data_IF_963597581811
#
_entry.id   IF_963597581811
#
_cell.length_a   1.000
_cell.length_b   1.000
_cell.length_c   1.000
_cell.angle_alpha   90.00
_cell.angle_beta   90.00
_cell.angle_gamma   90.00
#
_symmetry.space_group_name_H-M   'P 1'
#
loop_
_entity.id
_entity.type
_entity.pdbx_description
1 polymer ?
#
# COMPACT_ATOMS: atom_id res chain seq x y z
N UNK A 1 16.04 -43.61 1.02
CA UNK A 1 15.63 -41.86 0.87
C UNK A 1 15.14 -41.61 0.04
N UNK A 2 13.95 -41.19 0.32
CA UNK A 2 12.85 -40.93 -1.16
C UNK A 2 13.48 -39.57 -1.40
N UNK A 3 13.73 -39.25 -2.70
CA UNK A 3 13.72 -38.14 -3.22
C UNK A 3 12.26 -37.20 -3.22
N UNK A 4 12.41 -36.32 -2.24
CA UNK A 4 10.96 -35.26 -2.66
C UNK A 4 11.11 -33.82 -3.43
N UNK A 5 10.88 -34.50 -4.41
CA UNK A 5 10.55 -33.78 -5.51
C UNK A 5 10.19 -32.43 -5.09
N UNK A 6 10.95 -31.32 -5.27
CA UNK A 6 10.97 -30.01 -5.40
C UNK A 6 10.02 -29.57 -6.59
N UNK A 7 9.14 -28.74 -6.08
CA UNK A 7 8.36 -28.26 -7.64
C UNK A 7 8.22 -26.62 -7.11
N UNK A 8 8.34 -25.92 -8.45
CA UNK A 8 8.33 -24.60 -8.04
C UNK A 8 6.64 -24.13 -7.90
N UNK A 9 6.03 -23.41 -7.44
CA UNK A 9 4.65 -22.75 -7.54
C UNK A 9 4.55 -21.37 -7.44
N UNK A 10 4.05 -20.86 -7.45
CA UNK A 10 3.49 -19.40 -7.67
C UNK A 10 2.13 -18.87 -7.09
N UNK A 11 2.32 -17.99 -5.67
CA UNK A 11 1.39 -17.99 -4.54
C UNK A 11 0.61 -16.75 -5.51
N UNK A 12 -0.81 -16.93 -5.74
CA UNK A 12 -2.10 -16.04 -6.21
C UNK A 12 -3.01 -16.26 -5.05
N UNK A 13 -3.44 -14.86 -4.68
CA UNK A 13 -4.45 -14.17 -3.85
C UNK A 13 -5.65 -15.27 -4.64
N UNK A 14 -6.40 -15.70 -4.09
CA UNK A 14 -7.49 -16.20 -4.67
C UNK A 14 -8.98 -15.19 -4.38
N UNK A 15 -9.20 -14.47 -5.42
CA UNK A 15 -10.65 -13.66 -5.37
C UNK A 15 -11.82 -14.75 -5.26
N UNK A 16 -12.68 -13.59 -4.84
CA UNK A 16 -14.14 -14.40 -4.38
C UNK A 16 -14.58 -14.58 -2.93
N UNK A 17 -13.30 -14.60 -2.36
CA UNK A 17 -13.79 -14.89 -1.05
C UNK A 17 -14.30 -14.17 -0.01
N UNK A 18 -15.23 -14.64 1.52
CA UNK A 18 -15.89 -13.77 1.54
C UNK A 18 -15.03 -12.97 2.28
N UNK A 19 -14.22 -12.30 2.48
CA UNK A 19 -13.35 -11.38 3.40
C UNK A 19 -13.50 -10.43 2.63
N UNK A 20 -14.10 -9.13 3.79
CA UNK A 20 -14.11 -7.63 2.91
C UNK A 20 -13.20 -6.75 2.69
N UNK A 21 -13.21 -6.04 1.39
CA UNK A 21 -12.28 -5.00 0.97
C UNK A 21 -12.65 -3.62 2.55
N UNK A 22 -11.34 -3.71 3.11
CA UNK A 22 -11.17 -2.71 3.57
C UNK A 22 -10.69 -1.42 3.38
N UNK A 23 -11.33 -0.26 3.25
CA UNK A 23 -11.18 0.79 3.27
C UNK A 23 -10.01 1.67 4.32
N UNK A 24 -8.87 1.70 3.73
CA UNK A 24 -7.92 2.88 4.91
C UNK A 24 -7.14 3.82 3.72
N UNK A 25 -6.98 5.08 4.59
CA UNK A 25 -6.08 5.98 4.02
C UNK A 25 -4.89 6.18 4.71
N UNK A 26 -4.10 5.83 5.72
CA UNK A 26 -3.54 5.87 6.43
C UNK A 26 -2.86 4.52 6.85
N UNK A 27 -0.95 4.52 7.02
CA UNK A 27 -1.01 3.46 7.38
C UNK A 27 0.41 3.60 8.70
N UNK A 28 -0.02 3.20 9.93
CA UNK A 28 1.15 3.31 10.78
C UNK A 28 2.13 2.11 10.23
N UNK A 29 3.30 2.53 10.29
CA UNK A 29 4.37 1.77 10.59
C UNK A 29 5.12 1.36 11.74
N UNK A 30 4.95 0.48 12.05
CA UNK A 30 5.61 -0.17 12.98
C UNK A 30 6.81 -1.15 13.10
N UNK A 31 8.11 -1.51 13.98
CA UNK A 31 8.54 -2.48 14.26
C UNK A 31 9.14 -3.04 15.47
N UNK A 32 9.59 -4.77 15.48
CA UNK A 32 10.83 -5.13 16.45
C UNK A 32 11.50 -5.58 16.01
N UNK A 33 12.87 -5.98 16.67
CA UNK A 33 13.75 -7.22 15.84
C UNK A 33 13.48 -7.86 14.66
N UNK A 34 11.76 -8.23 15.55
CA UNK A 34 11.46 -9.78 14.69
C UNK A 34 10.38 -9.44 13.83
N UNK A 35 9.36 -8.94 13.94
CA UNK A 35 8.32 -8.60 12.95
C UNK A 35 8.21 -6.46 12.48
N UNK A 36 7.22 -6.54 11.42
CA UNK A 36 6.95 -4.98 11.53
C UNK A 36 5.15 -5.03 11.90
N UNK A 37 4.65 -4.27 12.21
CA UNK A 37 3.16 -3.95 12.41
C UNK A 37 2.65 -3.08 11.52
N UNK A 38 1.85 -3.51 10.42
CA UNK A 38 1.36 -2.57 9.39
C UNK A 38 -0.52 -1.85 10.40
N UNK A 39 -0.30 -0.77 10.83
CA UNK A 39 -1.92 -0.50 11.42
C UNK A 39 -2.32 0.09 10.06
N UNK A 40 -3.60 0.23 9.45
CA UNK A 40 -4.05 1.25 8.51
C UNK A 40 -5.67 1.52 9.36
N UNK A 41 -5.40 2.71 9.18
CA UNK A 41 -6.49 3.76 10.06
C UNK A 41 -7.60 4.40 8.40
N UNK A 42 -8.20 4.66 9.23
CA UNK A 42 -9.40 5.50 8.44
C UNK A 42 -9.50 6.95 9.04
N UNK A 43 -8.57 7.95 8.70
CA UNK A 43 -8.73 9.42 9.02
C UNK A 43 -9.99 10.08 8.56
N UNK A 44 -10.71 10.54 9.09
CA UNK A 44 -11.68 11.46 8.62
C UNK A 44 -11.58 12.96 8.93
N UNK A 45 -11.91 13.87 7.75
CA UNK A 45 -11.69 15.19 8.14
C UNK A 45 -12.13 15.81 10.00
N UNK A 46 -10.95 16.20 10.47
CA UNK A 46 -11.13 16.64 11.34
C UNK A 46 -11.97 17.84 12.26
N UNK A 47 -13.08 17.18 12.69
CA UNK A 47 -14.37 18.33 13.46
C UNK A 47 -13.54 19.65 14.36
N UNK A 48 -14.01 20.66 14.11
CA UNK A 48 -13.56 22.31 15.12
C UNK A 48 -12.98 21.52 16.72
N UNK A 49 -13.93 20.72 16.99
CA UNK A 49 -13.07 20.35 18.37
C UNK A 49 -12.17 19.37 18.56
N UNK A 50 -11.61 18.76 16.93
CA UNK A 50 -10.72 17.76 17.39
C UNK A 50 -9.67 19.03 17.01
N UNK A 51 -9.85 19.79 15.88
CA UNK A 51 -8.82 20.71 15.92
C UNK A 51 -8.15 21.59 17.13
N UNK A 52 -9.02 21.86 17.84
CA UNK A 52 -8.99 22.89 19.10
C UNK A 52 -7.86 21.81 20.37
N UNK A 53 -8.37 20.53 20.06
CA UNK A 53 -7.61 19.40 20.93
C UNK A 53 -6.07 19.15 20.44
N UNK A 54 -6.23 18.94 19.11
CA UNK A 54 -5.03 18.75 18.48
C UNK A 54 -3.92 19.87 18.43
N UNK A 55 -4.44 21.02 18.38
CA UNK A 55 -3.44 22.43 19.01
C UNK A 55 -2.96 22.12 20.58
N UNK A 56 -3.57 21.48 21.00
CA UNK A 56 -3.15 21.43 22.12
C UNK A 56 -1.71 20.35 22.59
N UNK A 57 -2.35 18.92 21.88
CA UNK A 57 -1.52 17.91 22.13
C UNK A 57 -0.70 17.04 21.01
N UNK A 58 -0.88 18.34 19.75
CA UNK A 58 -0.55 17.13 18.19
C UNK A 58 -0.64 16.26 17.81
N UNK A 59 -1.94 15.48 18.11
CA UNK A 59 -2.06 14.51 18.50
C UNK A 59 -3.64 13.63 17.80
N UNK A 60 -3.27 13.72 16.31
CA UNK A 60 -4.77 12.84 16.07
C UNK A 60 -4.96 11.30 15.86
N UNK A 61 -6.02 11.33 16.44
CA UNK A 61 -6.58 9.60 16.92
C UNK A 61 -7.29 9.08 15.63
N UNK A 62 -7.06 8.34 14.90
CA UNK A 62 -7.56 7.70 13.83
C UNK A 62 -8.52 6.16 14.36
N UNK A 63 -9.61 5.82 13.52
CA UNK A 63 -9.70 4.22 13.91
C UNK A 63 -8.64 3.83 13.21
N UNK A 64 -8.36 2.60 13.84
CA UNK A 64 -8.17 1.60 13.14
C UNK A 64 -8.61 0.71 12.23
N UNK A 65 -8.46 0.40 11.15
CA UNK A 65 -9.25 -0.42 10.19
C UNK A 65 -8.68 -2.44 10.28
N UNK A 66 -7.67 -2.08 10.43
CA UNK A 66 -6.55 -3.23 9.90
C UNK A 66 -5.15 -3.25 10.85
N UNK A 67 -4.89 -4.36 11.80
CA UNK A 67 -3.48 -4.77 11.76
C UNK A 67 -3.02 -5.35 11.31
N UNK A 68 -1.68 -6.01 10.94
CA UNK A 68 -1.11 -7.24 9.99
C UNK A 68 0.22 -6.93 10.24
N UNK A 69 0.75 -8.08 11.30
CA UNK A 69 1.97 -8.31 11.43
C UNK A 69 2.57 -9.36 10.67
N UNK A 70 3.86 -8.61 10.10
CA UNK A 70 4.84 -9.15 8.99
C UNK A 70 5.96 -9.64 9.46
N UNK A 71 6.64 -11.00 9.15
CA UNK A 71 8.12 -10.96 9.57
C UNK A 71 9.19 -10.17 9.02
N UNK A 72 10.28 -9.93 9.91
CA UNK A 72 11.24 -8.83 9.13
C UNK A 72 11.74 -9.35 7.40
N UNK A 73 11.76 -10.82 7.42
CA UNK A 73 12.47 -11.43 6.09
C UNK A 73 11.38 -10.91 5.14
N UNK A 74 10.42 -10.79 5.42
CA UNK A 74 9.26 -10.88 4.34
C UNK A 74 9.44 -8.94 3.48
N UNK A 75 10.03 -8.12 4.05
CA UNK A 75 9.49 -6.77 4.06
C UNK A 75 10.13 -6.19 2.76
N UNK A 76 11.75 -6.38 2.77
CA UNK A 76 12.19 -6.44 1.24
C UNK A 76 11.61 -6.77 0.25
N UNK A 77 10.96 -7.74 0.05
CA UNK A 77 10.02 -8.27 -0.75
C UNK A 77 8.23 -7.49 -0.95
N UNK A 78 7.95 -7.22 -0.18
CA UNK A 78 6.69 -6.19 0.38
C UNK A 78 7.03 -4.96 -0.55
N UNK A 79 8.44 -4.22 -0.09
CA UNK A 79 8.49 -3.19 -0.36
C UNK A 79 8.72 -2.89 -2.07
N UNK A 80 9.64 -3.99 -2.41
CA UNK A 80 9.92 -3.93 -3.89
C UNK A 80 8.28 -4.10 -4.73
N UNK A 81 7.35 -4.92 -4.13
CA UNK A 81 6.23 -5.17 -4.88
C UNK A 81 5.38 -4.25 -5.04
N UNK A 82 5.04 -2.99 -4.43
CA UNK A 82 4.85 -2.31 -3.65
C UNK A 82 5.52 -0.57 -4.68
N UNK A 83 6.62 -0.63 -4.77
CA UNK A 83 7.22 0.09 -5.39
C UNK A 83 7.11 -0.30 -7.06
N UNK A 84 7.34 -1.88 -7.39
CA UNK A 84 6.93 -1.98 -8.90
C UNK A 84 5.70 -1.51 -9.52
N UNK A 85 4.41 -1.66 -8.73
CA UNK A 85 3.20 -1.77 -8.60
C UNK A 85 2.86 -0.15 -8.56
N UNK A 86 3.82 0.78 -8.15
CA UNK A 86 3.40 1.94 -8.50
C UNK A 86 3.98 2.79 -9.68
N UNK A 87 5.42 2.06 -10.25
CA UNK A 87 5.65 2.62 -11.15
C UNK A 87 4.55 2.20 -12.58
N UNK A 88 4.39 0.87 -12.37
CA UNK A 88 3.27 0.36 -13.42
C UNK A 88 2.14 1.55 -13.58
N UNK A 89 1.63 1.86 -12.36
CA UNK A 89 0.35 2.61 -12.09
C UNK A 89 0.66 3.86 -12.87
N UNK A 90 1.50 4.38 -12.68
CA UNK A 90 2.33 5.96 -12.64
C UNK A 90 2.09 5.90 -14.31
N UNK A 91 3.07 4.97 -15.29
CA UNK A 91 3.08 5.24 -16.70
C UNK A 91 1.71 5.07 -17.44
N UNK A 92 0.68 4.18 -16.72
CA UNK A 92 -0.67 3.89 -17.56
C UNK A 92 -1.55 5.12 -16.83
N UNK A 93 -1.26 6.18 -16.19
CA UNK A 93 -2.51 7.04 -15.83
C UNK A 93 -1.06 8.60 -16.00
N UNK A 94 -0.18 8.64 -16.73
CA UNK A 94 -0.12 9.74 -16.64
C UNK A 94 -0.50 10.78 -17.88
N UNK A 95 -0.69 11.85 -18.37
CA UNK A 95 -1.53 12.22 -19.54
C UNK A 95 -0.28 12.57 -20.57
N UNK A 96 -0.90 12.35 -21.84
CA UNK A 96 -0.20 11.98 -23.36
C UNK A 96 0.84 13.32 -23.09
N UNK A 97 2.01 13.14 -23.22
CA UNK A 97 2.94 14.49 -23.19
C UNK A 97 2.23 15.07 -24.83
N UNK A 98 2.37 16.71 -24.35
CA UNK A 98 1.93 17.44 -25.59
C UNK A 98 2.61 16.87 -26.78
N UNK A 99 2.15 16.63 -27.93
CA UNK A 99 2.89 16.75 -28.91
C UNK A 99 3.68 17.62 -29.45
N UNK A 100 5.08 17.72 -29.63
CA UNK A 100 5.52 19.03 -30.07
C UNK A 100 4.99 19.57 -31.18
N UNK A 101 4.45 20.76 -30.95
CA UNK A 101 4.01 21.73 -31.95
C UNK A 101 5.34 21.45 -33.36
N UNK A 102 4.85 21.04 -34.54
CA UNK A 102 6.02 20.83 -35.23
C UNK A 102 5.59 19.52 -36.22
N UNK A 103 5.31 18.21 -36.36
CA UNK A 103 5.32 17.50 -36.89
C UNK A 103 3.90 17.13 -37.47
N UNK A 104 3.55 18.05 -37.80
CA UNK A 104 2.51 17.06 -39.14
C UNK A 104 2.35 15.98 -40.03
N UNK A 105 1.46 15.52 -39.99
CA UNK A 105 1.63 14.51 -40.97
C UNK A 105 2.53 14.67 -42.77
N UNK A 106 3.57 13.91 -42.56
CA UNK A 106 4.41 13.99 -44.17
C UNK A 106 3.93 13.52 -45.11
N UNK A 107 3.14 14.10 -45.52
CA UNK A 107 2.48 12.93 -47.11
C UNK A 107 3.67 12.74 -47.95
#
# INVERSE_FOLDING_TARGET
>A
MSDRKQINFSIVPEDGGPEPRTYANFCAVNHTPFDFTLTFCEVQPLSEKEIREAEAEHVVRAPVRARIVLPVQFIPTLIAALQENMRVYSESHQPPSPVPPGKGPIH
#
